data_IF_310914953536
#
_entry.id   IF_310914953536
#
_cell.length_a   1.000
_cell.length_b   1.000
_cell.length_c   1.000
_cell.angle_alpha   90.00
_cell.angle_beta   90.00
_cell.angle_gamma   90.00
#
_symmetry.space_group_name_H-M   'P 1'
#
loop_
_entity.id
_entity.type
_entity.pdbx_description
1 polymer ?
#
# COMPACT_ATOMS: atom_id res chain seq x y z
N UNK A 1 -3.20 17.64 11.71
CA UNK A 1 -2.97 18.95 10.86
C UNK A 1 -2.66 18.02 9.63
N UNK A 2 -2.96 18.64 8.52
CA UNK A 2 -3.12 18.33 6.94
C UNK A 2 -1.56 18.84 6.96
N UNK A 3 -0.52 18.32 5.91
CA UNK A 3 0.34 18.43 5.76
C UNK A 3 0.53 19.68 4.39
N UNK A 4 1.21 20.70 4.48
CA UNK A 4 1.46 21.94 3.53
C UNK A 4 2.04 21.74 2.41
N UNK A 5 1.79 21.09 1.67
CA UNK A 5 1.89 20.56 0.15
C UNK A 5 2.68 21.73 -0.62
N UNK A 6 2.07 22.50 -0.13
CA UNK A 6 2.05 24.20 -0.86
C UNK A 6 3.97 24.81 -0.14
N UNK A 7 3.68 25.21 1.01
CA UNK A 7 5.26 25.08 1.24
C UNK A 7 6.54 24.38 1.16
N UNK A 8 5.84 23.13 1.23
CA UNK A 8 6.87 21.93 0.64
C UNK A 8 7.56 21.81 -0.90
N UNK A 9 6.43 22.42 -1.63
CA UNK A 9 6.67 22.72 -2.96
C UNK A 9 7.78 24.01 -2.81
N UNK A 10 7.56 25.06 -2.52
CA UNK A 10 8.13 26.57 -2.05
C UNK A 10 9.59 26.01 -2.05
N UNK A 11 9.75 25.58 -0.82
CA UNK A 11 10.87 25.03 -0.55
C UNK A 11 11.96 23.95 -0.78
N UNK A 12 10.97 23.23 -1.88
CA UNK A 12 11.91 22.49 -2.66
C UNK A 12 12.38 23.22 -4.03
N UNK A 13 11.85 23.97 -4.23
CA UNK A 13 11.93 24.82 -5.34
C UNK A 13 13.07 25.48 -5.57
N UNK A 14 12.79 26.22 -4.16
CA UNK A 14 14.04 27.31 -3.84
C UNK A 14 15.47 26.31 -3.63
N UNK A 15 15.48 24.88 -2.92
CA UNK A 15 16.53 24.22 -3.11
C UNK A 15 17.20 23.70 -3.98
N UNK A 16 16.33 23.66 -5.59
CA UNK A 16 17.04 23.24 -6.71
C UNK A 16 18.36 24.07 -7.34
N UNK A 17 19.43 23.50 -7.00
CA UNK A 17 20.23 24.01 -7.51
C UNK A 17 19.90 25.20 -8.88
N UNK A 18 20.64 26.79 -9.44
CA UNK A 18 19.96 27.50 -9.98
C UNK A 18 20.54 27.06 -11.44
N UNK A 19 21.38 26.25 -11.41
CA UNK A 19 21.46 26.02 -12.90
C UNK A 19 20.68 24.18 -13.26
N UNK A 20 20.02 24.06 -12.67
CA UNK A 20 19.94 22.76 -13.07
C UNK A 20 18.50 22.92 -14.17
N UNK A 21 18.69 22.25 -15.07
CA UNK A 21 17.80 22.35 -16.77
C UNK A 21 17.21 20.68 -16.81
N UNK A 22 15.67 20.94 -16.48
CA UNK A 22 15.21 19.88 -16.79
C UNK A 22 15.28 18.63 -18.04
N UNK A 23 15.36 19.63 -19.15
CA UNK A 23 15.92 19.36 -20.58
C UNK A 23 16.93 18.52 -20.85
N UNK A 24 18.02 19.09 -20.13
CA UNK A 24 19.42 18.48 -19.98
C UNK A 24 19.52 17.09 -18.98
N UNK A 25 18.96 17.01 -18.12
CA UNK A 25 18.96 15.81 -17.71
C UNK A 25 18.22 14.41 -18.19
N UNK A 26 16.72 15.07 -18.58
CA UNK A 26 16.03 14.14 -19.01
C UNK A 26 16.60 13.37 -20.83
N UNK A 27 17.29 14.69 -21.15
CA UNK A 27 17.66 14.08 -22.62
C UNK A 27 19.16 13.36 -22.51
N UNK A 28 19.66 13.81 -20.95
CA UNK A 28 20.83 12.78 -21.05
C UNK A 28 20.39 11.73 -20.69
N UNK A 29 20.11 10.83 -20.02
CA UNK A 29 19.44 9.78 -18.79
C UNK A 29 18.09 9.19 -20.61
N UNK A 30 17.87 10.04 -21.65
CA UNK A 30 17.16 9.56 -22.83
C UNK A 30 18.61 8.82 -23.43
N UNK A 31 19.29 9.63 -24.00
CA UNK A 31 20.32 8.81 -24.99
C UNK A 31 21.44 8.33 -24.43
N UNK A 32 21.88 8.59 -23.03
CA UNK A 32 22.94 7.78 -22.76
C UNK A 32 22.54 6.26 -22.57
N UNK A 33 21.00 5.98 -22.26
CA UNK A 33 20.40 4.92 -21.82
C UNK A 33 20.08 3.79 -23.50
N UNK A 34 19.79 4.78 -24.63
CA UNK A 34 18.99 4.18 -25.84
C UNK A 34 20.85 3.78 -26.37
N UNK A 35 21.99 4.71 -26.21
CA UNK A 35 23.06 4.55 -26.60
C UNK A 35 23.96 2.84 -26.13
N UNK A 36 23.69 3.20 -24.73
CA UNK A 36 24.15 1.76 -23.85
C UNK A 36 23.14 0.22 -24.48
N UNK A 37 21.68 0.53 -24.55
CA UNK A 37 20.95 -0.08 -25.21
C UNK A 37 21.28 -0.65 -26.34
N UNK A 38 22.06 0.22 -27.45
CA UNK A 38 22.09 0.09 -28.96
C UNK A 38 23.49 -0.62 -28.79
N UNK A 39 24.21 -0.48 -28.27
CA UNK A 39 25.67 -0.90 -28.03
C UNK A 39 25.40 -2.96 -27.44
N UNK A 40 24.64 -2.89 -26.62
CA UNK A 40 24.25 -4.15 -25.45
C UNK A 40 23.86 -4.97 -27.31
N UNK A 41 22.65 -4.69 -27.51
CA UNK A 41 21.66 -5.37 -28.55
C UNK A 41 22.60 -4.98 -29.87
N UNK A 42 23.42 -4.51 -30.23
CA UNK A 42 24.45 -4.76 -31.15
C UNK A 42 24.98 -5.75 -31.08
N UNK A 43 25.62 -6.10 -30.06
CA UNK A 43 25.83 -7.37 -29.74
C UNK A 43 26.11 -8.97 -30.02
N UNK A 44 24.10 -9.39 -30.53
CA UNK A 44 23.42 -10.35 -30.43
C UNK A 44 23.88 -10.38 -31.96
N UNK A 45 23.31 -11.57 -32.87
CA UNK A 45 23.72 -12.26 -33.68
C UNK A 45 22.98 -13.56 -33.86
N UNK A 46 22.43 -13.62 -35.06
CA UNK A 46 21.96 -14.95 -34.88
C UNK A 46 21.11 -15.48 -34.35
N UNK A 47 20.16 -14.76 -33.69
CA UNK A 47 18.99 -14.53 -32.25
C UNK A 47 18.44 -16.26 -32.87
N UNK A 48 18.04 -17.13 -32.07
CA UNK A 48 17.14 -18.41 -31.86
C UNK A 48 16.14 -17.90 -31.51
N UNK A 49 14.84 -18.32 -32.09
CA UNK A 49 13.33 -18.62 -31.63
C UNK A 49 13.15 -18.25 -29.91
N UNK A 50 13.65 -19.02 -29.55
CA UNK A 50 13.71 -19.52 -27.61
C UNK A 50 14.22 -18.09 -27.06
N UNK A 51 15.20 -17.66 -27.83
CA UNK A 51 16.15 -16.52 -26.67
C UNK A 51 15.49 -15.18 -27.09
N UNK A 52 14.46 -15.24 -27.81
CA UNK A 52 13.47 -13.91 -27.83
C UNK A 52 13.02 -13.71 -26.23
N UNK A 53 12.80 -15.41 -25.70
CA UNK A 53 12.30 -15.24 -24.22
C UNK A 53 12.67 -14.55 -23.62
N UNK A 54 13.95 -13.82 -23.50
CA UNK A 54 14.82 -13.12 -22.77
C UNK A 54 14.07 -11.68 -22.17
N UNK A 55 13.72 -11.36 -23.69
CA UNK A 55 13.16 -9.97 -23.66
C UNK A 55 12.09 -9.77 -22.46
N UNK A 56 10.76 -10.47 -23.12
CA UNK A 56 9.82 -10.47 -22.10
C UNK A 56 9.90 -10.76 -20.54
N UNK A 57 10.56 -11.79 -19.92
CA UNK A 57 11.16 -12.40 -18.80
C UNK A 57 11.98 -11.39 -18.61
N UNK A 58 13.01 -10.64 -18.56
CA UNK A 58 13.48 -8.91 -18.56
C UNK A 58 12.68 -7.98 -17.89
N UNK A 59 11.30 -7.89 -18.81
CA UNK A 59 9.98 -6.99 -18.40
C UNK A 59 9.70 -7.72 -17.31
N UNK A 60 9.08 -8.54 -16.98
CA UNK A 60 8.37 -9.23 -15.54
C UNK A 60 9.45 -9.19 -14.65
N UNK A 61 10.77 -9.71 -14.81
CA UNK A 61 11.69 -9.06 -13.76
C UNK A 61 12.39 -8.00 -13.14
N UNK A 62 12.14 -6.61 -14.43
CA UNK A 62 11.93 -5.43 -13.82
C UNK A 62 10.89 -5.08 -13.27
N UNK A 63 9.92 -5.17 -13.60
CA UNK A 63 8.26 -5.02 -12.96
C UNK A 63 8.74 -5.56 -11.76
N UNK A 64 9.34 -6.61 -11.81
CA UNK A 64 9.59 -6.99 -9.95
C UNK A 64 10.11 -6.27 -9.17
N UNK A 65 11.28 -5.84 -9.59
CA UNK A 65 12.28 -5.05 -9.09
C UNK A 65 11.90 -3.52 -8.70
N UNK A 66 10.79 -3.22 -9.04
CA UNK A 66 10.26 -1.77 -9.02
C UNK A 66 9.69 -2.00 -8.39
N UNK A 67 8.24 -2.85 -8.07
CA UNK A 67 7.71 -3.38 -6.98
C UNK A 67 8.58 -3.37 -5.66
N UNK A 68 9.58 -4.33 -5.88
CA UNK A 68 10.57 -4.55 -4.59
C UNK A 68 10.78 -3.14 -3.87
N UNK A 69 12.14 -2.31 -4.77
CA UNK A 69 12.55 -1.74 -4.48
C UNK A 69 11.30 -0.20 -4.21
N UNK A 70 10.39 -0.28 -4.71
CA UNK A 70 9.10 0.46 -4.47
C UNK A 70 9.00 0.39 -3.11
N UNK A 71 8.21 -0.87 -2.54
CA UNK A 71 7.69 -1.22 -1.58
C UNK A 71 8.40 -1.09 -0.59
N UNK A 72 9.63 -1.70 -0.64
CA UNK A 72 10.86 -2.17 0.65
C UNK A 72 12.34 -0.64 0.86
N UNK A 73 12.45 -0.09 -0.23
CA UNK A 73 13.16 0.91 -0.37
C UNK A 73 12.66 2.10 -0.15
N UNK A 74 11.76 2.50 -0.97
CA UNK A 74 10.50 3.48 -1.17
C UNK A 74 10.24 4.14 0.72
N UNK A 75 9.39 3.28 1.12
CA UNK A 75 8.49 2.64 2.01
C UNK A 75 8.73 2.88 3.55
N UNK A 76 10.22 2.20 3.36
CA UNK A 76 10.53 1.76 4.55
C UNK A 76 12.14 2.78 4.60
N UNK A 77 12.43 3.19 5.30
CA UNK A 77 13.88 3.74 6.20
C UNK A 77 14.82 2.87 6.34
N UNK A 78 15.42 2.26 5.68
CA UNK A 78 16.14 1.28 5.89
C UNK A 78 17.86 2.12 5.65
N UNK A 79 19.01 2.20 6.63
CA UNK A 79 20.03 2.73 6.13
C UNK A 79 20.61 2.17 4.28
N UNK A 80 20.73 1.29 4.63
CA UNK A 80 21.55 1.34 2.51
C UNK A 80 20.28 1.65 1.51
N UNK A 81 19.14 2.07 2.04
CA UNK A 81 17.97 2.59 1.20
C UNK A 81 17.86 4.45 1.59
N UNK A 82 18.33 4.74 2.30
CA UNK A 82 18.10 5.85 3.19
C UNK A 82 18.01 7.26 1.91
N UNK A 83 18.79 7.14 0.71
CA UNK A 83 18.46 8.23 -0.20
C UNK A 83 17.41 7.85 -1.02
N UNK A 84 16.90 6.58 -1.52
CA UNK A 84 16.16 6.40 -2.05
C UNK A 84 14.87 6.79 -1.47
N UNK A 85 14.34 6.64 -0.45
CA UNK A 85 13.81 6.36 0.78
C UNK A 85 13.24 8.17 0.76
N UNK A 86 14.17 8.85 0.98
CA UNK A 86 14.34 10.35 0.66
C UNK A 86 13.81 10.66 -0.25
N UNK A 87 14.41 10.55 -1.26
CA UNK A 87 13.86 11.25 -2.57
C UNK A 87 12.68 10.70 -3.17
N UNK A 88 11.85 9.16 -2.75
CA UNK A 88 10.62 9.25 -2.53
C UNK A 88 9.83 9.29 -2.03
N UNK A 89 9.83 8.73 -0.63
CA UNK A 89 8.80 9.30 0.73
C UNK A 89 9.05 10.54 0.61
N UNK A 90 10.32 10.68 1.05
CA UNK A 90 10.51 11.94 1.86
C UNK A 90 10.78 13.34 0.52
N UNK A 91 10.64 13.63 -0.74
CA UNK A 91 10.39 14.23 -1.71
C UNK A 91 9.16 14.31 -2.27
N UNK A 92 9.49 13.00 -3.09
CA UNK A 92 8.76 12.64 -3.95
C UNK A 92 6.75 12.88 -3.71
N UNK A 93 6.58 11.58 -2.49
CA UNK A 93 5.26 11.76 -1.84
C UNK A 93 4.85 13.14 -0.98
N UNK A 94 5.67 13.81 -0.75
CA UNK A 94 5.78 15.42 -0.14
C UNK A 94 5.76 16.00 -1.30
N UNK A 95 6.10 16.43 -2.48
CA UNK A 95 5.70 17.34 -3.46
C UNK A 95 4.23 17.01 -4.39
N UNK A 96 4.50 15.82 -4.57
CA UNK A 96 2.66 15.37 -5.09
C UNK A 96 2.08 14.80 -4.25
N UNK A 97 1.04 15.59 -3.71
CA UNK A 97 -0.49 14.75 -2.67
C UNK A 97 -1.20 14.22 -3.37
N UNK A 98 -2.10 13.13 -3.08
CA UNK A 98 -3.51 13.12 -3.47
C UNK A 98 -4.22 13.96 -3.92
N UNK A 99 -4.76 13.98 -4.80
CA UNK A 99 -5.38 15.06 -5.56
C UNK A 99 -4.45 16.40 -6.36
N UNK A 100 -3.19 16.10 -5.72
CA UNK A 100 -2.52 17.60 -6.45
C UNK A 100 -0.95 16.64 -7.42
N UNK A 101 -1.07 15.95 -8.28
CA UNK A 101 0.14 14.84 -8.99
C UNK A 101 0.62 15.78 -10.58
N UNK A 102 -0.32 17.18 -10.82
CA UNK A 102 0.47 17.58 -11.60
C UNK A 102 1.90 18.18 -11.33
N UNK A 103 2.52 18.43 -12.41
CA UNK A 103 4.17 19.44 -11.80
C UNK A 103 3.34 20.95 -12.77
N UNK A 104 4.23 21.65 -12.36
CA UNK A 104 3.52 23.22 -12.68
C UNK A 104 4.51 23.44 -13.15
N UNK A 105 5.82 23.76 -12.75
CA UNK A 105 7.47 24.16 -13.54
C UNK A 105 8.19 23.18 -14.28
N UNK A 106 9.21 23.56 -15.15
CA UNK A 106 9.72 22.81 -15.37
C UNK A 106 11.02 22.56 -14.67
N UNK A 107 11.58 22.92 -13.31
CA UNK A 107 12.14 22.51 -12.52
C UNK A 107 11.44 21.61 -11.63
N UNK A 108 10.58 21.09 -11.60
CA UNK A 108 9.40 20.19 -10.76
C UNK A 108 9.92 18.51 -11.29
N UNK A 109 10.32 18.56 -12.68
CA UNK A 109 10.44 17.68 -13.10
C UNK A 109 11.75 16.95 -12.09
N UNK A 110 12.53 17.64 -11.47
CA UNK A 110 13.89 17.49 -10.92
C UNK A 110 13.08 16.37 -9.79
N UNK A 111 12.15 16.26 -9.37
CA UNK A 111 11.36 15.46 -7.68
C UNK A 111 11.20 14.05 -8.86
N UNK A 112 10.58 14.32 -9.99
CA UNK A 112 10.04 13.13 -11.27
C UNK A 112 10.80 12.34 -11.42
N UNK A 113 12.36 12.04 -11.84
CA UNK A 113 12.70 11.88 -12.52
C UNK A 113 13.89 11.48 -11.56
N UNK A 114 14.62 10.43 -11.80
CA UNK A 114 15.56 9.54 -10.74
C UNK A 114 16.64 10.49 -11.15
N UNK A 115 17.94 10.56 -10.22
CA UNK A 115 19.21 11.26 -10.36
C UNK A 115 19.55 10.90 -11.54
N UNK A 116 20.43 11.37 -12.31
CA UNK A 116 20.87 11.45 -13.86
C UNK A 116 22.40 10.22 -13.33
N UNK A 117 22.70 10.63 -12.47
CA UNK A 117 23.94 9.20 -11.87
C UNK A 117 23.38 8.25 -12.17
N UNK A 118 22.04 7.98 -11.83
CA UNK A 118 21.26 6.12 -11.60
C UNK A 118 21.21 5.64 -12.93
N UNK A 119 21.15 5.87 -13.85
CA UNK A 119 21.11 5.61 -14.93
C UNK A 119 22.61 4.63 -15.45
N UNK A 120 23.55 5.80 -14.94
CA UNK A 120 25.27 4.89 -15.45
C UNK A 120 25.10 4.14 -14.43
N UNK A 121 25.07 3.88 -13.10
CA UNK A 121 24.89 2.87 -12.28
C UNK A 121 24.49 1.77 -12.74
N UNK A 122 23.30 1.90 -13.18
CA UNK A 122 22.05 0.91 -13.52
C UNK A 122 22.60 0.12 -14.97
N UNK A 123 23.59 1.30 -15.93
CA UNK A 123 24.24 0.56 -16.89
C UNK A 123 25.07 -0.37 -16.85
N UNK A 124 26.11 0.29 -15.37
CA UNK A 124 27.05 -0.63 -15.43
C UNK A 124 26.87 -1.84 -14.63
N UNK A 125 26.07 -1.86 -13.73
CA UNK A 125 25.23 -3.31 -13.39
C UNK A 125 24.80 -3.96 -14.20
N UNK A 126 24.18 -3.68 -15.67
CA UNK A 126 23.55 -4.79 -16.44
C UNK A 126 24.78 -4.68 -17.59
N UNK A 127 25.91 -3.99 -17.55
CA UNK A 127 26.99 -4.53 -18.30
C UNK A 127 27.63 -5.37 -17.92
N UNK A 128 28.14 -5.16 -16.60
CA UNK A 128 28.75 -6.26 -15.58
C UNK A 128 27.23 -7.88 -15.17
N UNK A 129 26.57 -7.98 -15.87
CA UNK A 129 25.31 -8.98 -15.73
C UNK A 129 25.34 -9.19 -17.51
N UNK A 130 25.52 -8.18 -18.47
CA UNK A 130 25.75 -8.90 -19.96
C UNK A 130 27.12 -9.43 -19.80
N UNK A 131 27.98 -9.39 -19.01
CA UNK A 131 29.63 -9.89 -19.44
C UNK A 131 29.45 -11.28 -18.34
N UNK A 132 28.77 -11.21 -17.03
CA UNK A 132 28.39 -12.70 -16.69
C UNK A 132 27.81 -13.61 -17.36
N UNK A 133 26.20 -13.15 -18.41
CA UNK A 133 25.78 -14.17 -18.83
C UNK A 133 26.37 -14.30 -20.25
N UNK A 134 27.18 -14.04 -20.99
CA UNK A 134 27.44 -14.15 -22.34
C UNK A 134 28.15 -15.21 -22.04
N UNK A 135 29.09 -15.57 -20.92
CA UNK A 135 29.59 -16.85 -20.85
C UNK A 135 28.66 -18.16 -21.05
N UNK A 136 27.74 -18.26 -20.65
CA UNK A 136 26.54 -19.27 -21.10
C UNK A 136 25.49 -18.56 -22.87
N UNK A 137 25.56 -17.72 -22.93
CA UNK A 137 24.36 -17.05 -24.14
C UNK A 137 24.53 -15.51 -24.34
N UNK A 138 25.40 -15.24 -25.52
CA UNK A 138 25.82 -13.80 -25.77
C UNK A 138 24.82 -13.26 -25.86
N UNK A 139 23.76 -13.62 -26.84
CA UNK A 139 22.45 -13.50 -27.24
C UNK A 139 21.31 -13.20 -26.19
N UNK A 140 21.14 -14.00 -25.54
CA UNK A 140 20.27 -14.01 -24.04
C UNK A 140 20.93 -12.87 -23.13
N UNK A 141 22.27 -12.55 -22.96
CA UNK A 141 22.64 -11.42 -22.51
C UNK A 141 22.33 -10.38 -23.34
N UNK A 142 23.00 -10.31 -23.56
CA UNK A 142 22.16 -9.06 -24.93
C UNK A 142 21.07 -8.32 -24.86
N UNK A 143 20.14 -9.18 -25.07
CA UNK A 143 18.53 -8.76 -24.69
C UNK A 143 18.25 -8.95 -23.76
N UNK A 144 18.32 -9.30 -22.40
CA UNK A 144 18.14 -8.88 -21.37
C UNK A 144 18.81 -7.99 -20.68
N UNK A 145 20.06 -7.83 -20.71
CA UNK A 145 20.48 -6.45 -20.40
C UNK A 145 20.04 -4.81 -20.76
N UNK A 146 20.35 -5.45 -22.24
CA UNK A 146 19.45 -4.54 -23.18
C UNK A 146 17.80 -3.88 -22.82
N UNK A 147 17.31 -5.23 -22.88
CA UNK A 147 15.95 -4.91 -22.13
C UNK A 147 15.35 -4.56 -20.73
N UNK A 148 16.54 -4.49 -19.38
CA UNK A 148 16.33 -4.11 -18.62
C UNK A 148 16.62 -2.86 -18.45
N UNK A 149 17.80 -2.15 -18.95
CA UNK A 149 17.76 -0.78 -19.39
C UNK A 149 16.88 0.04 -20.02
N UNK A 150 16.06 -0.76 -21.57
CA UNK A 150 14.88 -0.27 -21.92
C UNK A 150 13.52 -0.28 -20.78
N UNK A 151 13.31 -1.22 -19.73
CA UNK A 151 12.51 -1.46 -18.55
C UNK A 151 13.07 0.18 -17.88
N UNK A 152 14.16 0.67 -17.71
CA UNK A 152 14.41 1.76 -16.59
C UNK A 152 13.89 3.37 -17.37
N UNK A 153 14.14 2.93 -19.00
CA UNK A 153 13.84 4.11 -19.49
C UNK A 153 12.38 4.42 -19.39
N UNK A 154 11.93 3.17 -20.11
CA UNK A 154 10.37 3.15 -19.81
C UNK A 154 9.46 3.88 -18.07
N UNK A 155 10.08 3.18 -17.07
CA UNK A 155 9.75 3.99 -15.99
C UNK A 155 9.92 5.02 -16.11
N UNK A 156 10.89 5.90 -16.28
CA UNK A 156 11.36 7.44 -16.48
C UNK A 156 10.26 8.04 -17.08
N UNK A 157 9.86 7.54 -18.35
CA UNK A 157 9.12 8.07 -19.16
C UNK A 157 7.59 8.18 -18.62
N UNK A 158 7.16 6.52 -19.02
CA UNK A 158 5.94 6.37 -18.55
C UNK A 158 5.30 7.17 -16.82
N UNK A 159 6.24 6.94 -15.68
CA UNK A 159 6.09 7.99 -14.28
C UNK A 159 6.18 9.05 -14.74
N UNK A 160 7.04 9.97 -15.68
CA UNK A 160 6.91 11.50 -15.89
C UNK A 160 5.42 11.98 -16.55
N UNK A 161 4.70 10.72 -17.59
CA UNK A 161 3.41 11.11 -18.67
C UNK A 161 2.23 10.81 -17.12
N UNK A 162 2.60 10.49 -15.87
CA UNK A 162 1.63 10.09 -15.17
C UNK A 162 1.64 11.69 -14.66
N UNK A 163 2.84 12.51 -14.41
CA UNK A 163 2.37 13.57 -14.04
C UNK A 163 1.79 14.58 -14.98
N UNK A 164 1.78 14.70 -15.84
CA UNK A 164 1.41 15.40 -17.19
C UNK A 164 0.12 15.99 -16.68
N UNK A 165 -0.33 17.81 -16.51
CA UNK A 165 -1.93 18.03 -16.70
C UNK A 165 -2.71 17.33 -17.52
N UNK A 166 -3.82 17.04 -16.74
CA UNK A 166 -4.73 16.35 -17.21
C UNK A 166 -5.72 16.11 -18.69
N UNK A 167 -5.35 17.78 -18.46
CA UNK A 167 -5.89 18.27 -20.58
C UNK A 167 -4.94 17.95 -21.33
N UNK A 168 -3.50 17.31 -21.07
CA UNK A 168 -2.43 17.09 -21.76
C UNK A 168 -2.76 15.71 -22.91
N UNK A 169 -2.46 15.59 -24.15
CA UNK A 169 -3.17 14.43 -24.50
C UNK A 169 -2.47 13.10 -24.63
N UNK A 170 -1.05 12.82 -24.17
CA UNK A 170 -0.61 11.68 -23.31
C UNK A 170 -1.69 11.20 -21.85
N UNK A 171 -1.77 11.92 -21.09
CA UNK A 171 -2.53 11.70 -20.25
C UNK A 171 -4.07 11.44 -20.13
N UNK A 172 -4.77 11.74 -21.81
CA UNK A 172 -6.20 10.59 -21.83
C UNK A 172 -6.16 9.54 -22.12
N UNK A 173 -4.83 8.93 -22.75
CA UNK A 173 -4.79 7.77 -23.00
C UNK A 173 -5.38 6.86 -21.78
N UNK A 174 -6.14 5.71 -22.29
CA UNK A 174 -6.74 5.08 -21.66
C UNK A 174 -5.31 4.40 -20.14
N UNK A 175 -4.43 3.66 -20.66
CA UNK A 175 -3.63 3.03 -19.67
C UNK A 175 -2.58 4.15 -18.86
N UNK A 176 -2.62 5.53 -19.37
CA UNK A 176 -1.98 6.16 -18.78
C UNK A 176 -2.29 7.26 -17.89
N UNK A 177 -3.85 7.31 -17.91
CA UNK A 177 -4.86 7.94 -16.98
C UNK A 177 -5.28 6.36 -15.89
N UNK A 178 -5.23 5.31 -16.68
CA UNK A 178 -5.16 4.07 -15.30
C UNK A 178 -3.79 4.09 -14.62
N UNK A 179 -2.75 4.35 -15.19
CA UNK A 179 -1.39 4.44 -14.12
C UNK A 179 -1.01 5.43 -13.25
N UNK A 180 -1.72 6.39 -14.06
CA UNK A 180 -2.01 7.91 -13.39
C UNK A 180 -3.44 7.36 -11.72
N UNK A 181 -4.14 7.21 -12.22
CA UNK A 181 -5.35 6.93 -10.86
C UNK A 181 -4.36 5.56 -10.20
N UNK A 182 -3.46 4.93 -10.53
CA UNK A 182 -2.95 3.94 -9.47
C UNK A 182 -2.24 4.54 -8.73
N UNK A 183 -1.15 4.84 -8.99
CA UNK A 183 -0.01 5.72 -8.70
C UNK A 183 -0.47 7.53 -7.91
N UNK A 184 -1.50 7.86 -8.10
CA UNK A 184 -2.33 8.73 -7.39
C UNK A 184 -2.63 8.34 -6.18
N UNK A 185 -3.42 7.29 -6.21
CA UNK A 185 -3.98 6.52 -4.98
C UNK A 185 -2.81 5.81 -3.97
N UNK A 186 -1.27 5.57 -4.91
CA UNK A 186 -0.47 5.07 -4.08
C UNK A 186 0.20 6.51 -3.46
N UNK A 187 -0.16 7.68 -3.44
CA UNK A 187 0.42 9.13 -3.04
C UNK A 187 -0.84 9.08 -1.87
N UNK A 188 -1.71 8.71 -1.90
CA UNK A 188 -2.75 8.72 -0.79
C UNK A 188 -1.59 8.08 0.54
N UNK A 189 -1.73 9.39 1.67
CA UNK A 189 -0.85 8.50 2.89
C UNK A 189 -1.57 7.31 3.98
N UNK A 190 -2.77 7.72 3.54
CA UNK A 190 -3.37 5.84 4.53
C UNK A 190 -3.10 4.62 3.45
N UNK A 191 -3.02 4.77 2.23
CA UNK A 191 -2.77 3.59 1.22
C UNK A 191 -0.92 3.46 0.78
N UNK A 192 -0.31 5.01 0.80
CA UNK A 192 0.95 4.56 0.20
C UNK A 192 2.06 3.46 1.02
N UNK A 193 1.80 3.10 1.90
CA UNK A 193 2.70 1.77 2.76
C UNK A 193 2.05 0.34 2.46
N UNK A 194 0.83 -0.03 1.54
CA UNK A 194 0.30 -0.86 1.30
C UNK A 194 -0.46 -1.38 -0.09
N UNK A 195 -0.68 -0.33 -0.84
CA UNK A 195 -0.98 -0.50 -2.42
C UNK A 195 -0.22 -0.19 -3.34
N UNK A 196 -0.50 -0.54 -4.55
CA UNK A 196 -0.13 -0.18 -5.70
C UNK A 196 1.09 0.56 -5.78
N UNK A 197 2.33 -0.44 -5.34
CA UNK A 197 3.91 0.01 -5.85
C UNK A 197 4.12 -0.29 -7.24
N UNK A 198 3.81 -1.17 -8.39
CA UNK A 198 3.98 -0.69 -9.45
C UNK A 198 3.53 0.40 -10.29
N UNK A 199 4.21 1.49 -10.81
CA UNK A 199 4.33 3.03 -11.46
C UNK A 199 3.61 2.42 -12.82
N UNK A 200 4.84 1.38 -13.30
CA UNK A 200 4.59 0.88 -14.56
C UNK A 200 3.55 0.05 -15.29
N UNK A 201 3.20 -1.03 -14.71
CA UNK A 201 2.42 -2.17 -14.87
C UNK A 201 2.15 -2.57 -13.79
N UNK A 202 1.14 -2.76 -13.06
CA UNK A 202 0.47 -3.32 -11.54
C UNK A 202 0.62 -4.89 -11.85
N UNK A 203 1.31 -5.16 -12.65
CA UNK A 203 1.67 -7.16 -12.63
C UNK A 203 1.96 -7.53 -11.21
N UNK A 204 3.27 -7.10 -10.03
CA UNK A 204 3.06 -7.53 -9.52
C UNK A 204 2.38 -6.93 -8.20
N UNK A 205 1.99 -6.26 -7.87
CA UNK A 205 0.60 -5.39 -7.49
C UNK A 205 -0.63 -6.72 -7.64
N UNK A 206 -0.90 -6.92 -8.73
CA UNK A 206 -1.65 -7.99 -8.85
C UNK A 206 -1.92 -9.01 -7.98
N UNK A 207 -0.08 -9.87 -8.53
CA UNK A 207 0.33 -11.33 -7.81
C UNK A 207 -0.04 -11.07 -6.94
N UNK A 208 1.08 -10.11 -5.36
CA UNK A 208 0.69 -10.18 -4.46
C UNK A 208 -0.62 -9.37 -3.65
N UNK A 209 -1.36 -9.08 -4.27
CA UNK A 209 -2.98 -8.22 -3.74
C UNK A 209 -2.90 -7.09 -3.30
N UNK A 210 -1.56 -6.51 -3.60
CA UNK A 210 -1.35 -4.83 -2.92
C UNK A 210 -2.02 -3.85 -4.51
N UNK A 211 -2.44 -4.66 -5.27
CA UNK A 211 -3.24 -4.07 -6.18
C UNK A 211 -4.85 -3.02 -5.84
N UNK A 212 -4.81 -2.20 -5.49
CA UNK A 212 -5.94 -0.83 -5.29
C UNK A 212 -6.50 -0.45 -6.04
N UNK A 213 -7.98 -0.30 -6.52
CA UNK A 213 -8.95 0.81 -7.41
C UNK A 213 -9.73 1.12 -6.35
N UNK A 214 -9.97 1.94 -6.27
CA UNK A 214 -11.64 3.30 -5.80
C UNK A 214 -12.30 2.52 -6.60
N UNK A 215 -13.11 2.00 -5.84
CA UNK A 215 -15.37 2.01 -6.63
C UNK A 215 -15.36 2.88 -5.93
N UNK A 216 -16.48 3.62 -7.22
CA UNK A 216 -18.24 4.03 -6.70
C UNK A 216 -18.74 2.92 -6.24
N UNK A 217 -19.48 3.21 -5.38
CA UNK A 217 -20.15 2.40 -4.74
C UNK A 217 -19.77 1.87 -3.07
N UNK A 218 -18.31 2.04 -3.08
CA UNK A 218 -17.84 1.20 -1.87
C UNK A 218 -18.59 1.10 -0.65
N UNK A 219 -19.58 1.83 -0.61
CA UNK A 219 -20.50 2.51 0.82
C UNK A 219 -21.90 1.00 1.17
N UNK A 220 -22.00 0.24 0.46
CA UNK A 220 -23.53 -0.78 0.60
C UNK A 220 -23.23 -2.24 0.07
N UNK A 221 -22.01 -2.91 -0.69
CA UNK A 221 -22.14 -3.74 -1.55
C UNK A 221 -21.60 -4.72 -0.05
N UNK A 222 -22.59 -5.28 0.84
CA UNK A 222 -22.02 -6.24 1.67
C UNK A 222 -22.87 -7.10 1.48
N UNK A 223 -23.37 -7.85 -0.18
CA UNK A 223 -23.43 -9.00 -0.56
C UNK A 223 -22.37 -9.88 -0.87
N UNK A 224 -22.47 -10.94 -0.47
CA UNK A 224 -21.17 -12.33 -1.14
C UNK A 224 -20.12 -12.26 0.38
N UNK A 225 -20.58 -11.06 1.08
CA UNK A 225 -19.61 -10.84 2.39
C UNK A 225 -19.73 -12.38 3.20
N UNK A 226 -18.67 -12.93 4.11
CA UNK A 226 -18.96 -13.90 5.13
C UNK A 226 -19.08 -13.26 6.23
N UNK A 227 -20.01 -13.41 7.02
CA UNK A 227 -20.78 -13.12 8.12
C UNK A 227 -20.48 -14.24 9.11
N UNK A 228 -19.86 -13.50 10.38
CA UNK A 228 -19.61 -14.30 11.31
C UNK A 228 -20.30 -13.78 13.09
N UNK A 229 -20.75 -14.67 13.39
CA UNK A 229 -21.71 -12.87 14.79
C UNK A 229 -21.35 -14.37 16.12
N UNK A 230 -20.35 -13.38 16.92
CA UNK A 230 -20.06 -14.29 17.91
C UNK A 230 -20.41 -13.44 19.76
N UNK A 231 -21.24 -13.88 20.33
CA UNK A 231 -21.33 -13.01 21.90
C UNK A 231 -20.72 -13.99 23.26
N UNK A 232 -20.66 -12.66 24.06
CA UNK A 232 -20.91 -12.88 25.61
C UNK A 232 -21.01 -12.08 26.67
N UNK A 233 -21.39 -12.54 27.56
CA UNK A 233 -22.07 -11.84 28.63
C UNK A 233 -21.04 -11.21 29.36
N UNK A 234 -21.11 -10.30 30.16
CA UNK A 234 -19.77 -9.44 30.44
C UNK A 234 -20.97 -8.47 31.46
N UNK A 235 -20.04 -8.68 33.10
CA UNK A 235 -20.70 -8.54 33.88
C UNK A 235 -20.49 -6.63 34.53
N UNK A 236 -20.76 -5.86 33.43
CA UNK A 236 -20.01 -4.56 33.20
C UNK A 236 -20.99 -3.74 32.57
N UNK A 237 -21.64 -2.66 32.64
CA UNK A 237 -22.73 -1.79 31.78
C UNK A 237 -22.24 -1.57 31.00
N UNK A 238 -23.41 -1.69 29.60
CA UNK A 238 -22.86 -1.84 28.60
C UNK A 238 -21.94 -0.15 27.88
N UNK A 239 -22.34 1.14 28.54
CA UNK A 239 -21.19 2.22 28.41
C UNK A 239 -19.92 1.49 28.55
N UNK A 240 -19.10 0.99 29.97
CA UNK A 240 -18.19 0.64 30.02
C UNK A 240 -17.49 -0.51 29.05
N UNK A 241 -18.42 -1.50 28.82
CA UNK A 241 -17.79 -2.76 27.86
C UNK A 241 -17.56 -1.73 26.36
N UNK A 242 -18.37 -1.03 25.84
CA UNK A 242 -18.18 -0.41 24.53
C UNK A 242 -17.40 0.31 24.73
N UNK A 243 -17.05 1.25 25.78
CA UNK A 243 -16.07 2.44 25.78
C UNK A 243 -14.67 1.85 25.82
N UNK A 244 -14.33 0.16 26.62
CA UNK A 244 -12.99 -0.42 26.43
C UNK A 244 -12.85 -1.59 24.54
N UNK A 245 -13.90 -1.66 24.49
CA UNK A 245 -13.77 -2.52 23.20
C UNK A 245 -13.31 -1.08 21.79
N UNK A 246 -14.35 -0.02 21.90
CA UNK A 246 -13.96 1.26 21.22
C UNK A 246 -12.72 1.57 20.98
N UNK A 247 -12.32 1.47 22.26
CA UNK A 247 -10.61 1.51 21.79
C UNK A 247 -9.34 0.92 21.34
N UNK A 248 -9.33 0.59 19.86
CA UNK A 248 -8.52 -0.05 19.60
C UNK A 248 -7.05 -0.27 20.19
N UNK A 249 -6.18 0.65 20.24
CA UNK A 249 -4.73 0.45 21.20
C UNK A 249 -5.28 -0.28 22.37
N UNK A 250 -5.92 -0.92 23.11
CA UNK A 250 -6.01 -1.75 23.90
C UNK A 250 -6.35 -3.70 23.48
N UNK A 251 -6.53 -3.53 21.83
CA UNK A 251 -7.11 -4.40 21.21
C UNK A 251 -6.02 -5.69 21.45
N UNK A 252 -4.60 -5.27 21.88
CA UNK A 252 -3.42 -6.30 21.92
C UNK A 252 -3.75 -7.32 23.45
N UNK A 253 -4.77 -6.72 24.06
CA UNK A 253 -4.69 -7.02 25.79
C UNK A 253 -5.73 -8.09 25.71
N UNK A 254 -6.39 -8.19 24.50
CA UNK A 254 -7.53 -9.43 24.34
C UNK A 254 -7.41 -10.38 23.10
N UNK A 255 -6.26 -9.89 22.16
CA UNK A 255 -6.14 -10.56 20.75
C UNK A 255 -5.60 -11.93 20.93
N UNK A 256 -5.82 -12.80 20.39
CA UNK A 256 -4.94 -14.01 20.03
C UNK A 256 -3.77 -14.53 19.66
N UNK A 257 -3.60 -13.58 19.29
CA UNK A 257 -1.68 -13.23 18.79
C UNK A 257 -1.65 -11.88 18.90
N UNK A 258 -0.36 -11.79 18.80
CA UNK A 258 0.41 -10.21 18.67
C UNK A 258 0.01 -9.36 17.74
N UNK A 259 -0.54 -8.42 18.03
CA UNK A 259 -0.91 -7.11 17.38
C UNK A 259 -0.21 -6.00 17.52
N UNK A 260 -0.28 -4.70 16.65
CA UNK A 260 -0.15 -3.25 17.22
C UNK A 260 -0.61 -2.90 16.43
N UNK A 261 -1.40 -1.46 16.97
CA UNK A 261 -2.19 -0.75 16.72
C UNK A 261 -1.65 0.54 17.14
N UNK A 262 -1.54 1.52 15.73
CA UNK A 262 -1.45 3.07 16.16
C UNK A 262 -2.81 3.62 15.68
N UNK A 263 -3.15 4.88 16.51
CA UNK A 263 -4.06 5.48 16.69
C UNK A 263 -4.15 6.15 17.68
N UNK A 264 -5.02 7.11 17.70
CA UNK A 264 -5.42 7.83 18.92
C UNK A 264 -6.02 7.06 20.17
N UNK A 265 -5.61 7.62 21.18
CA UNK A 265 -6.07 7.11 22.84
C UNK A 265 -7.18 7.32 23.16
N UNK A 266 -7.75 6.16 23.03
CA UNK A 266 -9.67 6.40 23.50
C UNK A 266 -10.24 5.26 22.59
N UNK A 267 -11.68 5.70 23.03
CA UNK A 267 -12.97 5.37 22.24
C UNK A 267 -12.79 6.18 20.89
N UNK A 268 -13.06 5.47 20.21
CA UNK A 268 -12.75 6.24 18.51
C UNK A 268 -14.38 6.67 18.09
N UNK A 269 -14.61 7.98 17.49
CA UNK A 269 -15.59 8.74 17.28
C UNK A 269 -15.45 8.09 15.87
N UNK A 270 -16.65 8.25 15.14
CA UNK A 270 -16.57 8.46 13.52
C UNK A 270 -15.92 8.90 13.17
N UNK A 271 -15.66 8.78 11.63
CA UNK A 271 -14.33 9.15 10.93
C UNK A 271 -13.04 9.09 11.52
N UNK A 272 -12.37 8.07 12.81
CA UNK A 272 -11.48 8.21 13.23
C UNK A 272 -10.84 6.98 11.92
N UNK A 273 -9.71 7.15 11.85
CA UNK A 273 -8.80 6.22 10.88
C UNK A 273 -7.43 5.27 12.20
N UNK A 274 -6.72 4.16 11.70
CA UNK A 274 -5.82 3.78 12.74
C UNK A 274 -5.51 2.60 12.00
N UNK A 275 -4.41 2.27 11.90
CA UNK A 275 -3.36 1.55 11.43
C UNK A 275 -2.89 0.38 12.36
N UNK A 276 -3.59 -1.01 12.07
CA UNK A 276 -3.89 -2.63 12.92
C UNK A 276 -2.30 -2.84 11.81
N UNK A 277 -1.15 -3.59 12.73
CA UNK A 277 -0.71 -4.51 11.92
C UNK A 277 -0.64 -6.03 12.62
N UNK A 278 -1.01 -7.08 12.35
CA UNK A 278 -1.18 -8.05 12.97
C UNK A 278 -0.45 -9.81 12.02
N UNK A 279 0.66 -10.44 13.13
CA UNK A 279 1.09 -11.40 11.76
C UNK A 279 0.22 -12.34 11.28
N UNK A 280 -1.45 -12.46 11.58
CA UNK A 280 -2.14 -13.24 10.58
C UNK A 280 -2.84 -12.31 9.80
N UNK A 281 -3.24 -11.15 9.63
CA UNK A 281 -4.46 -10.21 9.16
C UNK A 281 -3.07 -9.23 8.04
N UNK A 282 -1.89 -9.39 8.14
CA UNK A 282 -0.86 -8.61 8.11
C UNK A 282 -0.81 -6.69 8.44
N UNK A 283 -1.02 -5.76 7.65
CA UNK A 283 -1.43 -4.41 7.86
C UNK A 283 -2.86 -4.33 7.07
N UNK A 284 -3.52 -3.75 8.07
CA UNK A 284 -4.72 -3.22 8.09
C UNK A 284 -4.83 -1.70 7.98
N UNK A 285 -5.67 -1.01 7.35
CA UNK A 285 -6.25 0.51 7.63
C UNK A 285 -7.70 0.70 8.11
N UNK A 286 -7.97 0.54 9.72
CA UNK A 286 -9.11 0.80 9.61
C UNK A 286 -9.94 2.47 9.69
N UNK A 287 -11.43 2.21 9.84
CA UNK A 287 -12.15 3.36 10.12
C UNK A 287 -13.28 3.48 10.31
N UNK A 288 -13.45 3.95 11.08
CA UNK A 288 -14.85 3.81 12.17
C UNK A 288 -15.94 4.27 11.59
N UNK A 289 -17.14 3.57 11.56
CA UNK A 289 -17.93 3.94 10.79
C UNK A 289 -19.26 4.67 11.00
N UNK A 290 -19.47 4.13 12.63
CA UNK A 290 -20.98 4.24 13.37
C UNK A 290 -20.21 4.28 15.03
N UNK A 291 -20.86 4.88 15.59
CA UNK A 291 -20.46 5.17 17.15
C UNK A 291 -21.99 5.33 18.20
N UNK A 292 -22.46 4.74 18.73
CA UNK A 292 -23.41 5.20 19.76
C UNK A 292 -22.95 4.34 21.22
N UNK A 293 -22.71 5.28 22.00
CA UNK A 293 -22.51 4.79 23.42
C UNK A 293 -22.90 4.13 24.05
N UNK A 294 -22.77 2.55 24.41
CA UNK A 294 -22.80 1.77 25.36
C UNK A 294 -24.37 0.52 24.46
N UNK A 295 -24.42 0.76 22.80
CA UNK A 295 -24.98 0.34 22.21
C UNK A 295 -24.66 -0.20 20.80
N UNK A 296 -23.54 0.30 20.21
CA UNK A 296 -23.40 0.35 18.78
C UNK A 296 -21.94 0.72 18.43
N UNK A 297 -21.13 0.23 17.77
CA UNK A 297 -19.77 0.54 17.42
C UNK A 297 -19.57 -0.32 15.94
N UNK A 298 -18.99 0.40 15.09
CA UNK A 298 -18.39 0.04 13.59
C UNK A 298 -17.62 0.52 12.91
N UNK A 299 -16.56 -0.42 12.50
CA UNK A 299 -15.06 0.14 11.81
C UNK A 299 -15.27 -0.78 10.69
N UNK A 300 -14.78 0.09 9.81
CA UNK A 300 -14.64 -0.68 8.36
C UNK A 300 -12.70 -0.75 7.69
N UNK A 301 -12.22 -2.08 7.33
CA UNK A 301 -11.07 -2.23 7.12
C UNK A 301 -10.74 -2.68 5.44
N UNK A 302 -9.33 -2.03 5.25
CA UNK A 302 -9.18 -2.53 3.65
C UNK A 302 -7.76 -3.30 4.17
N UNK A 303 -7.69 -4.22 3.53
CA UNK A 303 -6.20 -4.88 3.06
C UNK A 303 -6.05 -5.80 1.96
N UNK A 304 -4.53 -6.51 1.80
CA UNK A 304 -4.24 -7.09 0.85
C UNK A 304 -4.85 -8.20 0.39
N UNK A 305 -5.35 -8.51 -1.35
CA UNK A 305 -6.15 -9.64 -2.29
C UNK A 305 -7.33 -8.70 -2.46
N UNK A 306 -7.41 -7.72 -1.80
CA UNK A 306 -8.53 -7.32 -1.87
C UNK A 306 -9.88 -7.46 -0.79
N UNK A 307 -9.09 -7.66 0.47
CA UNK A 307 -9.91 -7.92 1.72
C UNK A 307 -10.58 -6.38 1.79
N UNK A 308 -11.91 -6.66 2.11
CA UNK A 308 -12.61 -5.85 2.70
C UNK A 308 -13.11 -6.16 4.15
N UNK A 309 -13.46 -5.91 5.45
CA UNK A 309 -14.05 -6.64 6.21
C UNK A 309 -14.86 -5.08 6.87
N UNK A 310 -15.63 -5.42 7.39
CA UNK A 310 -16.25 -4.51 8.83
C UNK A 310 -16.42 -5.67 10.25
N UNK A 311 -16.08 -5.01 11.09
CA UNK A 311 -16.26 -5.10 12.58
C UNK A 311 -17.48 -4.52 13.37
N UNK A 312 -18.54 -4.77 13.46
CA UNK A 312 -19.94 -4.50 14.02
C UNK A 312 -19.44 -5.03 15.60
N UNK A 313 -19.75 -4.11 17.08
CA UNK A 313 -20.23 -4.02 17.93
C UNK A 313 -21.58 -3.97 18.89
N UNK A 314 -22.31 -4.47 19.42
CA UNK A 314 -23.57 -4.60 19.72
C UNK A 314 -23.43 -4.92 21.14
N UNK A 315 -24.02 -4.01 22.25
CA UNK A 315 -24.12 -4.18 23.35
C UNK A 315 -25.72 -4.16 23.97
N UNK A 316 -25.94 -5.05 24.37
CA UNK A 316 -27.44 -5.11 24.48
C UNK A 316 -27.20 -5.26 26.49
N UNK A 317 -28.01 -4.74 27.02
CA UNK A 317 -27.85 -4.52 28.99
C UNK A 317 -28.97 -5.92 29.29
N UNK A 318 -27.71 -6.15 30.55
CA UNK A 318 -28.51 -7.66 30.99
C UNK A 318 -28.97 -7.98 32.41
N UNK A 319 -29.57 -6.99 32.88
CA UNK A 319 -29.65 -6.83 34.56
C UNK A 319 -28.51 -5.96 34.81
N UNK A 320 -27.25 -6.38 35.77
CA UNK A 320 -26.59 -5.55 35.63
C UNK A 320 -25.05 -5.39 34.91
N UNK A 321 -25.39 -6.61 33.80
CA UNK A 321 -24.09 -6.56 32.76
C UNK A 321 -24.61 -6.43 31.47
N UNK A 322 -23.89 -6.91 30.90
CA UNK A 322 -24.10 -6.84 28.82
C UNK A 322 -23.77 -7.87 27.99
N UNK A 323 -24.93 -7.85 27.57
CA UNK A 323 -24.59 -8.70 26.34
C UNK A 323 -23.65 -8.33 25.14
N UNK A 324 -22.72 -8.73 25.24
CA UNK A 324 -21.97 -8.32 24.05
C UNK A 324 -21.67 -8.74 22.33
N UNK A 325 -22.15 -8.42 21.60
CA UNK A 325 -22.11 -8.99 20.42
C UNK A 325 -21.17 -8.59 19.37
N UNK A 326 -20.27 -9.66 18.97
CA UNK A 326 -19.28 -8.89 17.95
C UNK A 326 -19.89 -9.30 16.27
N UNK A 327 -19.85 -8.53 15.37
CA UNK A 327 -19.99 -9.44 14.23
C UNK A 327 -18.89 -8.74 13.12
N UNK A 328 -18.52 -9.94 12.94
CA UNK A 328 -17.35 -9.81 11.90
C UNK A 328 -17.87 -10.24 10.23
N UNK A 329 -18.18 -9.30 8.89
CA UNK A 329 -18.16 -9.54 8.20
C UNK A 329 -17.08 -9.37 7.00
N UNK A 330 -16.63 -10.49 5.96
CA UNK A 330 -15.64 -10.08 5.03
C UNK A 330 -15.77 -10.44 3.45
N UNK A 331 -14.90 -10.21 3.05
CA UNK A 331 -14.66 -10.65 1.67
C UNK A 331 -13.39 -10.26 0.97
N UNK A 332 -12.84 -11.33 -0.18
CA UNK A 332 -11.51 -11.03 -0.51
C UNK A 332 -12.01 -10.90 -2.17
N UNK A 333 -12.18 -9.93 -2.85
CA UNK A 333 -12.42 -9.70 -4.40
C UNK A 333 -11.11 -10.90 -5.27
N UNK A 334 -9.91 -10.71 -4.79
CA UNK A 334 -8.74 -11.24 -5.24
C UNK A 334 -8.86 -12.51 -5.49
N UNK A 335 -8.63 -13.33 -6.40
CA UNK A 335 -9.01 -14.88 -6.88
C UNK A 335 -7.90 -15.41 -6.14
N UNK A 336 -6.79 -15.94 -5.68
CA UNK A 336 -6.03 -15.93 -5.03
C UNK A 336 -6.74 -15.61 -2.97
N UNK A 337 -7.41 -14.76 -2.82
CA UNK A 337 -7.72 -14.73 -1.19
C UNK A 337 -9.41 -15.40 -1.33
N UNK A 338 -10.39 -15.18 -2.55
CA UNK A 338 -11.32 -16.40 -2.61
C UNK A 338 -10.81 -17.67 -2.54
N UNK A 339 -9.47 -18.11 -2.96
CA UNK A 339 -9.35 -19.31 -3.33
C UNK A 339 -8.60 -20.03 -1.85
N UNK A 340 -8.04 -19.06 -1.70
CA UNK A 340 -7.09 -19.30 0.17
C UNK A 340 -8.77 -19.68 1.45
N UNK A 341 -9.14 -18.58 1.18
CA UNK A 341 -10.89 -18.12 1.85
C UNK A 341 -11.61 -19.82 1.77
N UNK A 342 -11.89 -20.24 0.76
CA UNK A 342 -12.34 -21.62 0.50
C UNK A 342 -11.78 -22.75 1.27
N UNK A 343 -10.86 -22.68 1.14
CA UNK A 343 -9.27 -23.94 1.30
C UNK A 343 -9.03 -23.85 2.71
N UNK A 344 -9.00 -22.00 3.35
CA UNK A 344 -8.13 -22.55 4.90
C UNK A 344 -8.81 -21.60 5.52
N UNK A 345 -8.25 -19.93 5.22
CA UNK A 345 -8.11 -19.14 5.84
C UNK A 345 -10.01 -18.77 6.56
N UNK A 346 -10.96 -19.56 5.99
CA UNK A 346 -12.52 -18.98 6.63
C UNK A 346 -12.62 -19.75 8.17
N UNK A 347 -11.69 -20.93 8.31
CA UNK A 347 -11.90 -21.91 9.35
C UNK A 347 -10.52 -21.44 10.30
N UNK A 348 -9.83 -20.51 10.29
CA UNK A 348 -8.79 -19.85 10.29
C UNK A 348 -9.33 -18.76 11.84
N UNK A 349 -9.55 -18.12 10.69
CA UNK A 349 -10.65 -16.50 11.32
C UNK A 349 -11.80 -16.76 11.83
N UNK A 350 -12.51 -17.82 11.69
CA UNK A 350 -13.74 -18.38 12.65
C UNK A 350 -12.96 -18.90 13.90
N UNK A 351 -12.20 -19.48 14.23
CA UNK A 351 -11.33 -19.66 15.75
C UNK A 351 -10.58 -18.96 16.13
N UNK A 352 -10.08 -18.21 15.39
CA UNK A 352 -9.55 -16.83 15.51
C UNK A 352 -10.63 -15.89 16.70
N UNK A 353 -11.74 -15.46 15.94
CA UNK A 353 -12.54 -14.96 16.12
C UNK A 353 -13.27 -15.28 17.37
N UNK A 354 -13.73 -16.97 17.60
CA UNK A 354 -13.68 -17.39 18.76
C UNK A 354 -13.34 -17.50 19.82
N UNK A 355 -11.94 -17.61 19.57
CA UNK A 355 -10.00 -17.36 20.35
C UNK A 355 -10.62 -16.19 20.82
N UNK A 356 -10.46 -15.26 20.56
CA UNK A 356 -10.88 -13.78 20.59
C UNK A 356 -11.72 -13.37 21.79
N UNK A 357 -12.98 -13.63 21.73
CA UNK A 357 -14.19 -13.68 22.12
C UNK A 357 -13.94 -14.21 23.86
N UNK A 358 -13.61 -15.27 23.73
CA UNK A 358 -13.19 -15.81 24.99
C UNK A 358 -12.26 -15.57 25.43
N UNK A 359 -11.23 -15.01 25.31
CA UNK A 359 -9.99 -14.17 25.63
C UNK A 359 -10.68 -12.71 26.22
N UNK A 360 -11.43 -11.86 25.27
CA UNK A 360 -11.85 -10.72 25.52
C UNK A 360 -12.99 -10.90 27.13
N UNK A 361 -13.49 -11.86 26.92
CA UNK A 361 -14.81 -11.87 28.29
C UNK A 361 -13.65 -12.04 30.11
N UNK A 362 -12.56 -12.69 29.75
CA UNK A 362 -11.66 -13.16 31.05
C UNK A 362 -11.06 -11.49 31.15
N UNK A 363 -10.32 -10.81 29.94
CA UNK A 363 -9.48 -9.65 30.58
C UNK A 363 -10.53 -7.81 30.56
N UNK A 364 -12.07 -8.79 30.06
CA UNK A 364 -12.83 -6.83 30.17
C UNK A 364 -13.41 -7.83 31.91
N UNK A 365 -13.22 -9.01 32.79
CA UNK A 365 -14.14 -8.91 33.66
C UNK A 365 -12.77 -8.22 34.89
N UNK A 366 -11.73 -8.40 34.01
CA UNK A 366 -10.02 -8.31 35.02
C UNK A 366 -9.95 -6.84 35.36
N UNK A 367 -10.27 -5.79 33.95
CA UNK A 367 -9.49 -4.79 33.70
C UNK A 367 -10.65 -4.00 33.67
N UNK A 368 -12.08 -4.14 33.34
CA UNK A 368 -13.18 -3.05 33.35
C UNK A 368 -13.66 -3.13 34.94
N UNK A 369 -13.40 -1.87 35.71
CA UNK A 369 -14.11 -1.74 37.02
C UNK A 369 -15.47 -2.01 37.56
N UNK A 370 -15.52 -2.82 38.14
CA UNK A 370 -17.32 -3.15 38.21
C UNK A 370 -18.31 -1.65 38.65
N UNK A 371 -19.01 -1.72 38.19
CA UNK A 371 -20.18 -0.89 38.40
C UNK A 371 -20.29 -0.43 39.96
N UNK A 372 -20.03 0.61 40.58
CA UNK A 372 -20.34 1.06 41.97
C UNK A 372 -21.65 0.84 41.73
N UNK A 373 -22.03 -0.18 42.65
CA UNK A 373 -23.53 -0.54 43.19
C UNK A 373 -23.63 1.21 43.73
N UNK A 374 -24.56 1.79 43.50
CA UNK A 374 -25.61 2.68 44.23
C UNK A 374 -26.14 2.02 45.48
N UNK A 375 -25.60 2.38 46.40
CA UNK A 375 -26.52 1.82 47.32
C UNK A 375 -27.24 3.04 47.68
N UNK A 376 -28.64 2.49 47.79
CA UNK A 376 -29.88 3.55 47.96
C UNK A 376 -29.26 3.98 49.64
N UNK A 377 -29.46 5.78 49.60
CA UNK A 377 -29.19 5.98 51.15
C UNK A 377 -30.72 6.29 51.49
#
# INVERSE_FOLDING_TARGET
>A
MDFDTANFRARYRAAIHPRYNAWFHGGFVLLFGALCIGFLWHRAENIQPWEWLAVPLALVFHNWGEYMIHQHLGHFKRRFGAMFYQRHTGDHHSFFAYGQMNYELARDWRVILFPAWLIVVFASVNFATYWALSHWNANVAALFSGTMLLGYLAYEVLHACEHLPAQHPVSKLPWVRQMRRLHELHHARDLMNTFNFNVVFPLWDWIYGTLYREREGDLDDRRGMVSMQHHVDIGRSPEQVLNYLSTPTRWSEWHPYPVSIKGPSGSMPVGTAFDYTGGRAGHLLWNVTAYVPGHHWQARARGKYGLLMYVTYECTPMGTGTRFTRTLEYRFSHLVGRLANQIFLHKRIEKDSADLLKNLNLVAEKLIPASATFLPR
#
